data_IF_645366237061
#
_entry.id   IF_645366237061
#
_cell.length_a   1.000
_cell.length_b   1.000
_cell.length_c   1.000
_cell.angle_alpha   90.00
_cell.angle_beta   90.00
_cell.angle_gamma   90.00
#
_symmetry.space_group_name_H-M   'P 1'
#
loop_
_entity.id
_entity.type
_entity.pdbx_description
1 polymer ?
#
# COMPACT_ATOMS: atom_id res chain seq x y z
N UNK A 1 4.38 -7.93 23.32
CA UNK A 1 4.82 -8.28 21.75
C UNK A 1 4.19 -8.52 20.67
N UNK A 2 2.98 -9.52 21.35
CA UNK A 2 1.86 -10.13 20.65
C UNK A 2 1.02 -8.71 19.83
N UNK A 3 0.80 -8.09 20.72
CA UNK A 3 0.08 -6.58 20.61
C UNK A 3 0.55 -6.48 19.10
N UNK A 4 2.07 -5.70 19.56
CA UNK A 4 2.54 -4.76 18.38
C UNK A 4 2.80 -5.51 17.13
N UNK A 5 3.29 -6.66 17.19
CA UNK A 5 3.04 -7.70 15.79
C UNK A 5 1.49 -7.56 14.90
N UNK A 6 0.61 -7.63 15.71
CA UNK A 6 -0.85 -7.71 15.40
C UNK A 6 -1.12 -6.05 14.56
N UNK A 7 -0.33 -5.05 15.36
CA UNK A 7 -0.95 -3.84 14.76
C UNK A 7 0.30 -3.84 13.53
N UNK A 8 1.31 -4.14 13.63
CA UNK A 8 2.09 -3.82 12.23
C UNK A 8 1.38 -4.59 11.07
N UNK A 9 1.11 -6.11 11.36
CA UNK A 9 0.65 -6.86 10.54
C UNK A 9 -0.96 -6.56 9.78
N UNK A 10 -1.50 -5.72 10.98
CA UNK A 10 -2.39 -5.08 10.44
C UNK A 10 -2.56 -3.69 9.58
N UNK A 11 -1.34 -3.29 9.53
CA UNK A 11 -1.05 -2.05 8.77
C UNK A 11 -0.39 -2.53 7.16
N UNK A 12 0.37 -3.78 7.63
CA UNK A 12 0.70 -4.60 6.06
C UNK A 12 -0.46 -4.52 5.21
N UNK A 13 -1.32 -5.18 5.62
CA UNK A 13 -3.00 -5.27 5.21
C UNK A 13 -3.83 -4.90 4.68
N UNK A 14 -3.54 -3.41 5.37
CA UNK A 14 -4.13 -2.51 5.24
C UNK A 14 -3.06 -1.62 3.94
N UNK A 15 -2.04 -1.48 3.75
CA UNK A 15 -1.33 -0.93 2.28
C UNK A 15 -1.87 -2.11 1.16
N UNK A 16 -1.45 -3.50 1.52
CA UNK A 16 -2.47 -4.44 0.68
C UNK A 16 -3.60 -3.93 0.17
N UNK A 17 -4.47 -3.89 1.13
CA UNK A 17 -5.62 -3.43 0.38
C UNK A 17 -5.97 -2.15 -0.56
N UNK A 18 -5.64 -1.15 0.28
CA UNK A 18 -5.15 0.08 -0.53
C UNK A 18 -4.84 0.20 -2.03
N UNK A 19 -3.65 -0.57 -2.13
CA UNK A 19 -3.48 -0.44 -3.40
C UNK A 19 -4.14 -1.76 -4.71
N UNK A 20 -4.75 -2.61 -4.11
CA UNK A 20 -5.96 -3.81 -4.50
C UNK A 20 -6.88 -2.83 -4.89
N UNK A 21 -7.44 -2.16 -3.52
CA UNK A 21 -8.99 -0.77 -3.99
C UNK A 21 -8.20 0.37 -5.22
N UNK A 22 -7.02 0.47 -5.43
CA UNK A 22 -6.34 1.92 -6.65
C UNK A 22 -6.61 0.84 -7.65
N UNK A 23 -5.87 -0.08 -7.82
CA UNK A 23 -5.99 -1.16 -9.06
C UNK A 23 -7.01 -1.29 -9.42
N UNK A 24 -8.45 -1.78 -8.73
CA UNK A 24 -9.74 -1.84 -9.08
C UNK A 24 -10.00 -0.42 -9.30
N UNK A 25 -10.08 0.59 -9.31
CA UNK A 25 -10.86 1.83 -9.22
C UNK A 25 -10.04 2.06 -10.88
N UNK A 26 -8.89 1.94 -10.94
CA UNK A 26 -8.02 2.13 -12.60
C UNK A 26 -9.38 1.52 -13.49
N UNK A 27 -9.69 0.36 -13.21
CA UNK A 27 -10.26 -0.59 -13.90
C UNK A 27 -11.69 -0.59 -14.40
N UNK A 28 -12.25 -0.23 -13.07
CA UNK A 28 -14.05 0.63 -13.36
C UNK A 28 -13.62 1.95 -13.76
N UNK A 29 -12.91 2.64 -13.72
CA UNK A 29 -13.05 3.49 -14.79
C UNK A 29 -12.96 3.33 -16.23
N UNK A 30 -11.86 2.56 -16.25
CA UNK A 30 -11.38 1.97 -17.97
C UNK A 30 -12.91 1.31 -18.34
N UNK A 31 -13.49 0.55 -17.81
CA UNK A 31 -14.78 -0.26 -17.71
C UNK A 31 -15.85 0.68 -18.19
N UNK A 32 -16.22 1.68 -16.99
CA UNK A 32 -17.17 2.61 -17.42
C UNK A 32 -17.08 3.37 -18.66
N UNK A 33 -15.76 4.15 -18.45
CA UNK A 33 -15.44 4.53 -20.38
C UNK A 33 -16.00 3.96 -21.57
N UNK A 34 -16.68 2.77 -21.59
CA UNK A 34 -17.19 1.88 -22.40
C UNK A 34 -18.46 2.91 -22.74
N UNK A 35 -19.20 3.42 -22.03
CA UNK A 35 -20.73 3.91 -21.73
C UNK A 35 -20.84 5.57 -22.63
N UNK A 36 -19.40 6.00 -22.76
CA UNK A 36 -19.31 7.81 -23.27
C UNK A 36 -19.09 7.80 -24.53
N UNK A 37 -19.39 8.52 -25.46
CA UNK A 37 -18.84 8.99 -26.30
C UNK A 37 -17.18 9.66 -26.33
N UNK A 38 -16.73 9.09 -28.23
CA UNK A 38 -15.47 9.86 -28.66
C UNK A 38 -15.52 11.17 -28.32
N UNK A 39 -14.89 12.44 -28.32
CA UNK A 39 -13.54 12.27 -28.14
C UNK A 39 -12.81 11.76 -26.42
N UNK A 40 -13.99 12.25 -25.36
CA UNK A 40 -13.77 11.52 -24.18
C UNK A 40 -13.46 10.35 -23.47
N UNK A 41 -13.79 9.52 -24.31
CA UNK A 41 -13.34 8.07 -23.37
C UNK A 41 -12.02 7.48 -24.16
N UNK A 42 -11.40 8.14 -25.30
CA UNK A 42 -10.19 7.60 -25.27
C UNK A 42 -9.08 8.73 -24.56
N UNK A 43 -9.49 10.03 -24.71
CA UNK A 43 -8.24 10.73 -24.11
C UNK A 43 -8.43 10.43 -22.72
N UNK A 44 -9.72 9.55 -21.53
CA UNK A 44 -9.30 9.72 -20.37
C UNK A 44 -8.47 8.25 -20.25
N UNK A 45 -8.96 7.35 -20.80
CA UNK A 45 -8.71 5.94 -21.15
C UNK A 45 -6.88 6.25 -21.43
N UNK A 46 -6.59 6.96 -22.10
CA UNK A 46 -4.99 7.36 -22.21
C UNK A 46 -4.63 7.80 -21.53
N UNK A 47 -5.26 8.59 -20.37
CA UNK A 47 -4.71 9.11 -19.24
C UNK A 47 -4.52 8.14 -18.03
N UNK A 48 -5.24 7.42 -17.60
CA UNK A 48 -5.40 6.53 -16.54
C UNK A 48 -4.77 5.51 -16.93
N UNK A 49 -4.73 4.85 -18.13
CA UNK A 49 -3.42 3.87 -18.61
C UNK A 49 -1.85 4.79 -18.20
N UNK A 50 -1.33 5.54 -19.03
CA UNK A 50 -0.82 6.43 -18.32
C UNK A 50 -0.22 6.52 -16.49
N UNK A 51 -1.38 7.11 -16.30
CA UNK A 51 -1.30 6.72 -14.44
C UNK A 51 -0.62 6.05 -13.72
N UNK A 52 -1.32 4.67 -14.35
CA UNK A 52 -1.01 3.64 -13.95
C UNK A 52 0.56 2.92 -14.24
N UNK A 53 1.03 3.22 -15.44
CA UNK A 53 2.05 3.23 -15.59
C UNK A 53 3.04 3.67 -14.90
N UNK A 54 2.91 5.31 -14.83
CA UNK A 54 3.53 5.83 -14.03
C UNK A 54 3.47 6.10 -12.48
N UNK A 55 2.98 5.20 -12.33
CA UNK A 55 2.11 4.26 -10.96
C UNK A 55 4.02 3.83 -10.54
N UNK A 56 3.58 3.05 -11.70
CA UNK A 56 4.37 1.57 -11.45
C UNK A 56 6.04 1.86 -11.55
N UNK A 57 6.12 2.84 -12.61
CA UNK A 57 7.64 2.93 -13.29
C UNK A 57 8.08 3.95 -12.30
N UNK A 58 7.87 5.37 -11.75
CA UNK A 58 8.03 5.86 -11.13
C UNK A 58 7.98 6.05 -9.82
N UNK A 59 6.84 6.08 -9.33
CA UNK A 59 6.03 6.29 -7.67
C UNK A 59 6.22 5.00 -6.70
N UNK A 60 6.58 3.81 -7.95
CA UNK A 60 6.83 2.29 -7.27
C UNK A 60 7.94 2.18 -6.47
N UNK A 61 9.60 2.27 -7.44
CA UNK A 61 10.86 3.01 -7.66
C UNK A 61 11.15 3.78 -6.16
N UNK A 62 10.47 4.93 -5.74
CA UNK A 62 10.62 6.43 -5.02
C UNK A 62 10.29 5.94 -4.36
N UNK A 63 9.43 5.25 -3.87
CA UNK A 63 8.03 5.18 -2.73
C UNK A 63 8.84 5.31 -1.05
N UNK A 64 10.12 4.70 -1.32
CA UNK A 64 10.87 4.42 0.01
C UNK A 64 11.53 5.81 0.61
N UNK A 65 11.10 6.83 -0.40
CA UNK A 65 11.39 8.36 0.20
C UNK A 65 10.03 8.99 0.66
N UNK A 66 8.96 8.70 0.57
CA UNK A 66 7.63 9.44 1.03
C UNK A 66 7.30 10.37 -0.01
N UNK A 67 7.98 10.92 -1.31
CA UNK A 67 7.90 12.04 -2.41
C UNK A 67 6.92 11.04 -2.97
N UNK A 68 5.90 12.16 -3.48
CA UNK A 68 4.87 12.20 -4.66
C UNK A 68 5.82 12.22 -5.80
N UNK A 69 6.25 11.81 -6.88
CA UNK A 69 5.89 11.56 -8.50
C UNK A 69 5.02 13.08 -9.14
N UNK A 70 5.88 13.87 -9.65
CA UNK A 70 5.67 14.97 -10.41
C UNK A 70 4.66 14.41 -11.38
N UNK A 71 4.93 13.69 -12.52
CA UNK A 71 4.33 12.87 -13.38
C UNK A 71 2.92 12.51 -13.11
N UNK A 72 2.54 11.50 -12.22
CA UNK A 72 1.44 11.17 -11.44
C UNK A 72 0.56 12.00 -10.94
N UNK A 73 1.03 12.87 -10.24
CA UNK A 73 0.21 14.43 -10.25
C UNK A 73 -0.28 15.11 -11.07
N UNK A 74 0.63 15.25 -12.31
CA UNK A 74 0.24 15.88 -13.55
C UNK A 74 -0.77 15.07 -14.32
N UNK A 75 -0.94 14.04 -14.28
CA UNK A 75 -1.64 12.90 -14.77
C UNK A 75 -3.18 12.74 -14.16
N UNK A 76 -3.16 12.86 -12.72
CA UNK A 76 -4.16 12.74 -11.94
C UNK A 76 -5.07 14.21 -12.59
N UNK A 77 -4.24 15.34 -12.35
CA UNK A 77 -4.97 16.71 -12.90
C UNK A 77 -5.58 16.35 -13.86
N UNK A 78 -5.00 15.79 -15.21
CA UNK A 78 -5.58 15.95 -16.35
C UNK A 78 -6.69 15.11 -15.99
N UNK A 79 -6.50 13.96 -15.85
CA UNK A 79 -8.02 12.94 -15.71
C UNK A 79 -8.84 13.99 -14.74
N UNK A 80 -8.98 14.54 -14.07
CA UNK A 80 -9.65 15.42 -13.49
C UNK A 80 -10.31 16.44 -14.09
N UNK A 81 -9.31 17.08 -14.74
CA UNK A 81 -9.62 18.34 -15.71
C UNK A 81 -10.76 17.47 -16.54
N UNK A 82 -10.84 16.87 -17.41
CA UNK A 82 -11.27 16.02 -18.14
C UNK A 82 -12.66 15.29 -17.66
N UNK A 83 -13.02 15.16 -16.20
CA UNK A 83 -13.95 14.62 -15.96
C UNK A 83 -14.35 15.55 -15.65
N UNK A 84 -14.35 16.66 -14.96
CA UNK A 84 -15.37 17.58 -14.37
C UNK A 84 -16.03 19.01 -15.47
N UNK A 85 -14.90 18.50 -16.23
CA UNK A 85 -15.22 19.54 -17.58
C UNK A 85 -16.28 18.72 -18.74
N UNK A 86 -16.77 17.55 -18.41
CA UNK A 86 -17.07 16.69 -19.70
C UNK A 86 -18.99 16.93 -19.39
N UNK A 87 -19.53 17.28 -19.86
CA UNK A 87 -21.00 17.46 -19.75
C UNK A 87 -21.56 16.08 -20.69
N UNK A 88 -22.52 15.80 -19.58
CA UNK A 88 -22.78 14.31 -20.10
C UNK A 88 -24.27 14.32 -21.03
N UNK A 89 -24.24 13.60 -22.63
CA UNK A 89 -24.93 14.05 -23.43
C UNK A 89 -26.53 13.44 -23.23
N UNK A 90 -26.68 11.93 -22.94
CA UNK A 90 -27.40 11.03 -23.00
C UNK A 90 -27.65 10.73 -21.68
N UNK A 91 -29.01 10.12 -21.84
CA UNK A 91 -29.55 10.04 -20.77
C UNK A 91 -28.75 8.79 -19.86
N UNK A 92 -28.24 7.62 -20.03
CA UNK A 92 -27.26 6.72 -20.08
C UNK A 92 -26.12 7.05 -19.57
N UNK A 93 -24.98 8.17 -19.90
CA UNK A 93 -24.05 8.92 -19.71
C UNK A 93 -24.59 9.89 -18.13
N UNK A 94 -25.71 10.61 -18.22
CA UNK A 94 -26.20 11.36 -17.12
C UNK A 94 -26.09 10.08 -15.69
N UNK A 95 -27.20 9.26 -16.31
CA UNK A 95 -26.81 8.02 -15.21
C UNK A 95 -25.82 7.69 -14.49
N UNK A 96 -24.78 7.11 -15.28
CA UNK A 96 -23.46 6.67 -15.24
C UNK A 96 -22.14 7.57 -14.90
N UNK A 97 -22.27 8.60 -15.00
CA UNK A 97 -21.17 9.85 -14.75
C UNK A 97 -21.18 10.41 -13.18
N UNK A 98 -22.25 10.01 -12.43
CA UNK A 98 -21.90 9.66 -11.07
C UNK A 98 -21.09 8.48 -10.28
N UNK A 99 -21.29 7.21 -11.33
CA UNK A 99 -20.02 6.37 -10.63
C UNK A 99 -18.83 6.68 -11.15
N UNK A 100 -18.91 7.06 -12.43
CA UNK A 100 -17.35 7.60 -13.03
C UNK A 100 -16.34 8.32 -12.11
N UNK A 101 -17.44 9.23 -11.44
CA UNK A 101 -17.01 10.51 -10.57
C UNK A 101 -16.45 10.05 -9.41
N UNK A 102 -16.99 9.06 -8.55
CA UNK A 102 -17.06 8.43 -7.43
C UNK A 102 -15.92 7.10 -7.70
N UNK A 103 -15.65 6.63 -8.77
CA UNK A 103 -14.08 5.42 -9.07
C UNK A 103 -12.85 6.66 -9.42
N UNK A 104 -13.03 7.89 -9.95
CA UNK A 104 -11.87 8.32 -9.88
C UNK A 104 -11.73 9.46 -8.50
N UNK A 105 -12.65 9.50 -7.83
CA UNK A 105 -12.34 9.88 -6.56
C UNK A 105 -11.43 8.72 -5.75
N UNK A 106 -12.31 7.82 -5.30
CA UNK A 106 -11.76 6.45 -4.97
C UNK A 106 -10.33 6.18 -5.54
N UNK A 107 -9.78 6.27 -6.68
CA UNK A 107 -8.26 5.91 -7.11
C UNK A 107 -7.81 7.39 -6.01
N UNK A 108 -7.95 8.72 -6.69
CA UNK A 108 -7.18 9.61 -6.13
C UNK A 108 -6.81 9.72 -4.68
N UNK A 109 -8.03 8.94 -3.54
CA UNK A 109 -8.11 8.97 -2.44
C UNK A 109 -6.75 7.57 -2.06
N UNK A 110 -7.27 6.28 -2.80
CA UNK A 110 -6.69 5.32 -2.31
C UNK A 110 -4.73 5.69 -2.58
N UNK A 111 -4.66 6.29 -3.70
CA UNK A 111 -3.46 7.16 -4.31
C UNK A 111 -2.69 7.92 -2.69
N UNK A 112 -3.59 8.57 -2.45
CA UNK A 112 -3.40 9.76 -1.06
C UNK A 112 -2.95 8.83 -0.17
N UNK A 113 -4.04 7.43 0.08
CA UNK A 113 -3.41 6.76 1.39
C UNK A 113 -2.45 5.46 1.55
N UNK A 114 -2.24 5.66 0.12
CA UNK A 114 -0.81 5.15 0.05
C UNK A 114 0.47 5.43 0.44
N UNK A 115 0.38 6.78 -0.24
CA UNK A 115 1.30 8.06 -0.04
C UNK A 115 1.83 8.18 1.65
N UNK A 116 0.87 8.24 2.10
CA UNK A 116 0.71 8.58 3.59
C UNK A 116 1.50 7.66 4.11
N UNK A 117 0.86 6.21 3.78
CA UNK A 117 1.47 4.95 4.33
C UNK A 117 2.74 4.86 4.01
N UNK A 118 2.97 4.97 3.14
CA UNK A 118 4.66 4.71 2.86
C UNK A 118 5.97 5.79 3.66
N UNK A 119 5.33 6.55 4.55
CA UNK A 119 6.00 7.62 5.10
C UNK A 119 5.74 7.01 6.79
N UNK A 120 4.22 6.03 7.41
CA UNK A 120 4.21 6.02 8.48
C UNK A 120 4.97 4.72 8.41
N UNK A 121 6.31 5.06 10.43
CA UNK A 121 6.25 4.20 11.10
C UNK A 121 5.40 4.03 12.04
N UNK A 122 5.87 3.01 13.27
CA UNK A 122 5.56 2.61 14.07
C UNK A 122 6.30 3.88 15.18
N UNK A 123 5.21 4.69 15.92
CA UNK A 123 6.03 5.79 17.14
C UNK A 123 7.58 4.88 17.79
N UNK A 124 8.23 5.68 17.92
CA UNK A 124 10.16 5.50 18.28
C UNK A 124 9.57 4.88 19.85
N UNK A 125 8.29 5.75 20.97
CA UNK A 125 7.95 5.24 21.81
C UNK A 125 7.62 3.50 21.87
N UNK A 126 7.37 3.09 20.82
CA UNK A 126 6.77 1.77 21.05
C UNK A 126 8.35 0.63 20.63
N UNK A 127 9.28 1.12 20.28
CA UNK A 127 10.57 0.36 19.96
C UNK A 127 11.02 0.48 21.16
N UNK A 128 10.74 1.99 21.65
CA UNK A 128 11.84 1.62 23.14
C UNK A 128 10.75 0.75 23.81
N UNK A 129 9.70 0.92 24.45
CA UNK A 129 8.91 0.19 25.04
C UNK A 129 9.41 -1.76 24.89
N UNK A 130 9.54 -1.79 23.05
CA UNK A 130 9.76 -3.86 23.48
C UNK A 130 11.17 -3.80 23.91
N UNK A 131 12.22 -3.10 22.73
CA UNK A 131 13.39 -2.90 23.56
C UNK A 131 13.92 -2.95 25.10
N UNK A 132 13.08 -2.45 25.45
CA UNK A 132 13.28 -1.97 27.27
C UNK A 132 12.62 -3.91 27.87
N UNK A 133 11.43 -3.92 27.27
CA UNK A 133 9.90 -5.22 27.70
C UNK A 133 11.63 -6.71 26.96
N UNK A 134 12.08 -6.73 26.10
CA UNK A 134 13.05 -7.45 26.07
C UNK A 134 14.48 -7.56 27.09
N UNK A 135 14.80 -6.51 27.33
CA UNK A 135 15.92 -6.56 28.38
C UNK A 135 15.73 -7.40 29.51
N UNK A 136 14.65 -6.70 30.36
CA UNK A 136 14.07 -6.89 31.32
C UNK A 136 13.52 -8.52 31.47
N UNK A 137 13.20 -8.98 30.73
CA UNK A 137 12.53 -10.50 30.54
C UNK A 137 14.15 -11.18 30.74
N UNK A 138 15.15 -10.65 29.51
CA UNK A 138 16.76 -11.24 29.76
C UNK A 138 17.27 -11.45 30.86
N UNK A 139 17.31 -10.38 31.53
CA UNK A 139 17.83 -9.84 32.87
C UNK A 139 17.50 -10.79 34.02
N UNK A 140 15.69 -10.72 33.71
CA UNK A 140 14.81 -11.64 34.86
C UNK A 140 15.41 -13.01 34.53
N UNK A 141 15.51 -13.35 33.51
CA UNK A 141 16.08 -14.90 33.52
C UNK A 141 17.02 -15.44 34.09
N UNK A 142 18.33 -14.30 34.33
CA UNK A 142 19.43 -14.51 34.52
C UNK A 142 19.09 -15.05 36.83
N UNK A 143 17.99 -14.49 37.07
CA UNK A 143 17.61 -14.36 38.44
C UNK A 143 17.53 -15.73 38.82
N UNK A 144 16.59 -16.45 37.58
CA UNK A 144 16.23 -18.24 37.82
C UNK A 144 17.80 -18.82 38.04
N UNK A 145 18.16 -19.05 39.77
CA UNK A 145 19.34 -20.19 39.69
C UNK A 145 19.01 -21.39 39.63
N UNK A 146 19.32 -22.26 38.50
CA UNK A 146 19.51 -23.63 38.47
C UNK A 146 20.62 -24.53 38.79
N UNK A 147 20.36 -25.43 38.86
CA UNK A 147 21.47 -26.57 39.61
C UNK A 147 22.81 -26.41 38.36
N UNK A 148 22.24 -26.37 36.74
CA UNK A 148 22.97 -26.75 35.52
C UNK A 148 22.87 -25.48 34.82
N UNK A 149 24.16 -25.16 34.58
CA UNK A 149 24.15 -23.76 33.92
C UNK A 149 24.02 -23.93 32.41
N UNK A 150 24.56 -24.97 31.63
CA UNK A 150 24.10 -25.48 30.13
C UNK A 150 22.43 -25.01 30.27
N UNK A 151 22.24 -25.69 31.32
CA UNK A 151 20.41 -25.82 30.59
C UNK A 151 19.74 -24.22 30.76
N UNK A 152 20.59 -23.88 31.79
CA UNK A 152 20.14 -21.82 31.74
C UNK A 152 20.53 -21.29 30.80
N UNK A 153 21.59 -21.20 29.86
CA UNK A 153 22.40 -21.33 28.51
C UNK A 153 21.57 -21.59 27.71
N UNK A 154 20.85 -22.46 27.53
CA UNK A 154 20.02 -23.23 26.76
C UNK A 154 18.50 -22.27 26.80
N UNK A 155 17.96 -22.52 28.01
CA UNK A 155 16.46 -21.65 28.18
C UNK A 155 16.67 -20.32 27.61
N UNK A 156 17.55 -19.73 28.00
CA UNK A 156 18.04 -18.13 28.06
C UNK A 156 18.35 -18.07 26.70
N UNK A 157 18.89 -18.72 26.11
CA UNK A 157 19.16 -18.55 24.16
C UNK A 157 17.88 -18.56 23.32
N UNK A 158 17.19 -19.85 24.02
CA UNK A 158 16.26 -20.27 22.98
C UNK A 158 14.66 -19.41 23.34
N UNK A 159 15.01 -18.59 24.21
CA UNK A 159 13.81 -17.08 24.42
C UNK A 159 14.74 -15.72 24.05
N UNK A 160 16.01 -15.79 24.13
CA UNK A 160 16.38 -14.88 22.84
C UNK A 160 16.23 -15.01 21.80
N UNK A 161 16.30 -15.93 21.01
CA UNK A 161 16.21 -16.27 20.02
C UNK A 161 14.65 -15.80 19.87
N UNK A 162 13.56 -16.43 20.18
CA UNK A 162 12.32 -16.47 19.68
C UNK A 162 11.85 -14.74 20.46
N UNK A 163 12.62 -13.88 20.83
CA UNK A 163 12.43 -12.28 20.73
C UNK A 163 12.87 -11.32 19.32
N UNK A 164 14.49 -12.02 19.23
CA UNK A 164 15.02 -11.85 18.08
C UNK A 164 13.72 -12.09 16.89
N UNK A 165 13.67 -13.09 16.79
CA UNK A 165 12.62 -13.96 15.43
C UNK A 165 11.76 -12.38 15.18
N UNK A 166 10.82 -12.33 16.53
CA UNK A 166 10.02 -11.61 16.68
C UNK A 166 10.44 -9.61 16.49
N UNK A 167 11.48 -9.38 16.80
CA UNK A 167 11.80 -8.43 16.37
C UNK A 167 12.07 -8.05 15.48
N UNK A 168 12.76 -8.92 14.43
CA UNK A 168 13.12 -8.88 13.24
C UNK A 168 11.95 -8.93 11.86
N UNK A 169 10.72 -9.64 12.78
CA UNK A 169 9.43 -9.54 12.18
C UNK A 169 8.81 -8.69 12.07
N UNK A 170 8.82 -7.70 13.26
CA UNK A 170 8.29 -6.17 13.21
C UNK A 170 9.12 -5.06 12.57
N UNK A 171 10.45 -5.50 12.37
CA UNK A 171 11.09 -4.29 11.70
C UNK A 171 11.15 -4.54 10.21
N UNK A 172 10.90 -5.39 9.84
CA UNK A 172 10.47 -6.13 8.16
C UNK A 172 9.12 -5.67 7.84
N UNK A 173 8.14 -5.62 8.77
CA UNK A 173 6.77 -4.99 8.70
C UNK A 173 6.74 -3.54 8.62
N UNK A 174 7.33 -3.29 9.63
CA UNK A 174 7.05 -1.75 10.26
C UNK A 174 7.24 -1.05 8.80
N UNK A 175 7.56 -1.22 7.67
CA UNK A 175 8.12 -0.78 6.45
C UNK A 175 7.04 -1.35 4.75
N UNK A 176 6.09 -1.06 5.18
CA UNK A 176 4.88 -1.76 4.37
C UNK A 176 5.26 -2.05 2.55
N UNK A 177 6.34 -0.56 2.35
CA UNK A 177 6.72 -0.45 0.92
C UNK A 177 8.14 -0.30 0.96
N UNK A 178 8.82 -1.00 2.21
CA UNK A 178 10.29 -1.17 1.78
C UNK A 178 11.07 -2.28 2.24
N UNK A 179 11.49 -2.61 1.33
CA UNK A 179 12.52 -4.23 1.86
C UNK A 179 12.15 -5.11 0.56
N UNK A 180 12.28 -6.52 1.05
CA UNK A 180 12.10 -7.77 -0.26
C UNK A 180 11.09 -8.28 0.30
N UNK A 181 10.66 -7.93 1.47
CA UNK A 181 8.71 -8.23 1.76
C UNK A 181 8.10 -7.02 0.94
N UNK A 182 8.25 -6.32 0.64
CA UNK A 182 7.01 -5.37 0.34
C UNK A 182 5.91 -5.64 -0.15
N UNK A 183 5.09 -4.53 0.10
CA UNK A 183 3.88 -4.69 -0.82
C UNK A 183 4.12 -4.41 -2.24
N UNK A 184 3.42 -4.90 -3.29
CA UNK A 184 3.76 -5.16 -4.43
C UNK A 184 3.12 -3.99 -5.40
N UNK A 185 3.59 -3.65 -6.60
CA UNK A 185 2.81 -3.18 -7.48
C UNK A 185 1.88 -4.15 -8.10
N UNK A 186 1.99 -5.13 -8.34
CA UNK A 186 1.63 -6.35 -9.09
C UNK A 186 0.21 -6.32 -9.51
N UNK A 187 -1.07 -5.90 -8.61
CA UNK A 187 -2.13 -5.17 -8.48
C UNK A 187 -2.30 -4.30 -9.55
N UNK A 188 -2.06 -3.07 -9.64
CA UNK A 188 -1.49 -2.29 -10.70
C UNK A 188 -1.16 -2.64 -12.36
N UNK A 189 -0.41 -3.28 -12.43
CA UNK A 189 0.11 -4.01 -13.30
C UNK A 189 -0.33 -5.30 -13.86
N UNK A 190 -1.52 -5.73 -13.26
CA UNK A 190 -2.45 -6.86 -13.41
C UNK A 190 -3.44 -5.90 -14.54
N UNK A 191 -4.12 -5.27 -13.73
CA UNK A 191 -4.93 -3.98 -14.51
C UNK A 191 -4.49 -3.69 -15.96
N UNK A 192 -3.22 -3.11 -15.81
CA UNK A 192 -2.22 -2.36 -17.03
C UNK A 192 -2.37 -3.70 -18.41
N UNK A 193 -2.23 -4.81 -17.95
CA UNK A 193 -2.35 -5.85 -18.58
C UNK A 193 -3.36 -6.56 -19.37
N UNK A 194 -4.59 -6.32 -18.52
CA UNK A 194 -5.77 -6.37 -18.81
C UNK A 194 -6.29 -5.28 -19.51
N UNK A 195 -6.49 -4.40 -19.47
CA UNK A 195 -6.79 -3.16 -20.01
C UNK A 195 -5.61 -3.55 -21.78
N UNK A 196 -4.88 -3.68 -21.83
CA UNK A 196 -3.90 -3.71 -22.57
C UNK A 196 -4.54 -5.11 -23.62
N UNK A 197 -5.11 -6.28 -23.25
CA UNK A 197 -5.49 -7.15 -24.12
C UNK A 197 -6.83 -7.13 -24.54
N UNK A 198 -7.00 -6.65 -26.31
CA UNK A 198 -7.83 -6.54 -27.00
C UNK A 198 -8.70 -7.21 -26.44
N UNK A 199 -10.35 -6.97 -25.97
CA UNK A 199 -11.46 -7.84 -25.85
C UNK A 199 -11.67 -8.31 -27.75
N UNK A 200 -11.95 -9.76 -27.31
CA UNK A 200 -12.38 -10.25 -28.99
C UNK A 200 -14.14 -10.15 -28.90
#
# INVERSE_FOLDING_TARGET
>A
MAFIVSVDYESFRKAEDIVFKEANAVEKIHNDLAIFGEPFKSEVSREIVNYAKSVVENEWVEINHSKPHNSADKLLERIRVHIYTYEPKTEREKFFYPFLLENYRTMAEMRIDRLIMSGSHLPVVLYAFMITGYFITVIFSFFFSTLHTKVQIAMTSLLSLSFMLILFLIITMDLPFSGDNSVSSEPIETVIKHINIPHP
#
